data_IF_649884841185
#
_entry.id   IF_649884841185
#
_cell.length_a   1.000
_cell.length_b   1.000
_cell.length_c   1.000
_cell.angle_alpha   90.00
_cell.angle_beta   90.00
_cell.angle_gamma   90.00
#
_symmetry.space_group_name_H-M   'P 1'
#
loop_
_entity.id
_entity.type
_entity.pdbx_description
1 polymer ?
#
# COMPACT_ATOMS: atom_id res chain seq x y z
N UNK A 1 57.76 8.21 -6.95
CA UNK A 1 56.75 9.16 -7.49
C UNK A 1 55.71 8.38 -8.65
N UNK A 2 56.50 7.96 -9.62
CA UNK A 2 55.46 6.68 -10.64
C UNK A 2 54.83 5.88 -10.51
N UNK A 3 55.25 4.95 -9.16
CA UNK A 3 54.20 3.85 -9.07
C UNK A 3 52.83 4.55 -7.95
N UNK A 4 52.81 5.84 -8.08
CA UNK A 4 51.34 6.35 -6.84
C UNK A 4 50.41 7.01 -8.11
N UNK A 5 50.58 6.76 -9.61
CA UNK A 5 50.46 7.59 -10.73
C UNK A 5 49.22 6.35 -10.67
N UNK A 6 50.11 5.28 -11.16
CA UNK A 6 49.26 4.19 -11.54
C UNK A 6 48.31 3.27 -10.87
N UNK A 7 48.16 3.07 -9.98
CA UNK A 7 47.55 3.24 -8.42
C UNK A 7 46.12 4.06 -9.00
N UNK A 8 46.18 5.24 -8.69
CA UNK A 8 45.49 6.43 -8.95
C UNK A 8 44.20 5.89 -10.25
N UNK A 9 44.69 5.98 -10.95
CA UNK A 9 44.28 5.90 -12.63
C UNK A 9 43.54 4.23 -12.55
N UNK A 10 44.10 3.40 -11.65
CA UNK A 10 42.98 1.75 -11.77
C UNK A 10 41.90 2.19 -11.08
N UNK A 11 41.72 3.20 -9.81
CA UNK A 11 40.93 3.26 -9.05
C UNK A 11 40.06 4.23 -9.89
N UNK A 12 40.34 5.04 -10.72
CA UNK A 12 39.07 6.09 -11.26
C UNK A 12 39.15 5.28 -12.29
N UNK A 13 39.57 4.42 -12.94
CA UNK A 13 38.88 3.21 -13.85
C UNK A 13 38.05 2.40 -13.25
N UNK A 14 38.13 2.14 -12.10
CA UNK A 14 37.10 1.02 -11.53
C UNK A 14 35.75 1.66 -11.32
N UNK A 15 35.93 3.11 -10.75
CA UNK A 15 34.69 3.99 -10.33
C UNK A 15 34.21 4.57 -12.04
N UNK A 16 34.78 4.51 -12.95
CA UNK A 16 33.87 4.07 -13.86
C UNK A 16 33.13 3.21 -14.68
N UNK A 17 33.39 2.26 -14.08
CA UNK A 17 32.70 0.79 -14.14
C UNK A 17 31.27 0.70 -13.82
N UNK A 18 30.89 1.56 -12.69
CA UNK A 18 29.68 0.98 -11.75
C UNK A 18 28.50 1.56 -12.38
N UNK A 19 28.47 2.49 -13.22
CA UNK A 19 27.17 2.77 -13.59
C UNK A 19 26.82 2.35 -15.17
N UNK A 20 26.43 0.86 -15.26
CA UNK A 20 25.54 0.59 -16.03
C UNK A 20 24.24 0.27 -15.26
N UNK A 21 22.98 1.16 -15.36
CA UNK A 21 21.94 1.37 -14.66
C UNK A 21 21.44 0.52 -15.72
N UNK A 22 21.25 -0.95 -15.68
CA UNK A 22 20.55 -2.08 -16.49
C UNK A 22 19.40 -1.27 -16.70
N UNK A 23 18.65 -0.77 -18.02
CA UNK A 23 17.64 -0.40 -17.78
C UNK A 23 16.95 -1.72 -18.42
N UNK A 24 16.17 -2.10 -17.52
CA UNK A 24 14.80 -3.69 -17.59
C UNK A 24 14.13 -3.22 -18.32
N UNK A 25 14.22 -3.41 -19.95
CA UNK A 25 13.38 -3.11 -20.69
C UNK A 25 11.37 -3.52 -19.98
N UNK A 26 10.29 -2.26 -20.03
CA UNK A 26 9.48 -2.36 -19.66
C UNK A 26 8.70 -3.08 -20.52
N UNK A 27 8.51 -4.41 -20.19
CA UNK A 27 7.75 -5.84 -20.80
C UNK A 27 6.84 -4.88 -21.86
N UNK A 28 6.79 -4.62 -23.52
CA UNK A 28 5.67 -3.73 -24.30
C UNK A 28 4.27 -5.03 -23.65
N UNK A 29 3.59 -4.59 -23.70
CA UNK A 29 2.53 -5.68 -23.64
C UNK A 29 2.12 -5.44 -25.19
N UNK A 30 1.67 -6.68 -25.32
CA UNK A 30 1.47 -7.71 -26.30
C UNK A 30 1.05 -6.72 -27.20
N UNK A 31 1.45 -6.55 -28.97
CA UNK A 31 1.08 -5.44 -29.63
C UNK A 31 0.06 -5.22 -30.38
N UNK A 32 -1.37 -6.51 -29.82
CA UNK A 32 -2.20 -6.05 -29.70
C UNK A 32 -2.99 -5.41 -28.68
N UNK A 33 -2.36 -4.77 -27.71
CA UNK A 33 -3.24 -4.04 -26.55
C UNK A 33 -3.34 -2.84 -27.38
N UNK A 34 -4.84 -2.88 -27.46
CA UNK A 34 -5.18 -1.00 -28.27
C UNK A 34 -5.39 -0.09 -26.65
N UNK A 35 -5.28 -0.66 -25.87
CA UNK A 35 -6.03 0.17 -24.47
C UNK A 35 -5.03 0.38 -23.23
N UNK A 36 -4.72 1.77 -23.23
CA UNK A 36 -3.78 1.62 -21.93
C UNK A 36 -3.85 2.96 -21.22
N UNK A 37 -5.07 3.15 -21.24
CA UNK A 37 -5.88 4.04 -20.31
C UNK A 37 -7.14 3.78 -20.18
N UNK A 38 -7.41 4.38 -18.85
CA UNK A 38 -8.93 4.68 -18.40
C UNK A 38 -8.84 5.73 -17.56
N UNK A 39 -10.33 6.89 -18.52
CA UNK A 39 -10.44 8.34 -18.01
C UNK A 39 -9.33 8.64 -17.96
N UNK A 40 -8.67 9.13 -16.67
CA UNK A 40 -7.10 9.86 -16.73
C UNK A 40 -6.02 9.00 -16.13
N UNK A 41 -6.20 7.87 -16.41
CA UNK A 41 -5.27 6.80 -15.24
C UNK A 41 -4.54 6.27 -16.53
N UNK A 42 -3.15 6.20 -16.59
CA UNK A 42 -2.39 5.24 -17.85
C UNK A 42 -2.46 3.79 -17.00
N UNK A 43 -2.66 2.87 -17.93
CA UNK A 43 -2.32 1.56 -17.67
C UNK A 43 -0.91 0.76 -18.13
N UNK A 44 0.06 0.96 -17.22
CA UNK A 44 1.27 0.54 -17.67
C UNK A 44 1.48 -0.99 -17.40
N UNK A 45 2.14 -1.57 -18.62
CA UNK A 45 2.85 -3.44 -17.91
C UNK A 45 3.23 -3.34 -16.41
N UNK A 46 2.95 -4.09 -15.89
CA UNK A 46 2.44 -5.61 -16.05
C UNK A 46 0.75 -5.00 -15.73
N UNK A 47 0.06 -3.85 -15.63
CA UNK A 47 -1.64 -3.99 -15.29
C UNK A 47 -1.62 -3.53 -17.18
N UNK A 48 -3.04 -4.31 -17.22
CA UNK A 48 -3.60 -3.98 -18.35
C UNK A 48 -5.15 -3.99 -18.56
N UNK A 49 -5.42 -3.90 -19.53
CA UNK A 49 -6.83 -3.69 -19.93
C UNK A 49 -7.37 -4.81 -21.10
N UNK A 50 -7.94 -5.69 -20.77
CA UNK A 50 -8.49 -7.19 -22.22
C UNK A 50 -7.24 -7.77 -22.22
N UNK A 51 -7.91 -8.89 -22.86
CA UNK A 51 -7.08 -10.62 -22.29
C UNK A 51 -5.36 -10.31 -23.04
N UNK A 52 -5.11 -11.01 -22.43
CA UNK A 52 -3.42 -11.46 -22.86
C UNK A 52 -2.72 -9.85 -22.71
N UNK A 53 -3.05 -8.65 -22.06
CA UNK A 53 -2.66 -7.67 -22.18
C UNK A 53 -2.28 -7.13 -20.38
N UNK A 54 -2.08 -8.08 -19.57
CA UNK A 54 -1.35 -8.06 -18.37
C UNK A 54 -0.75 -9.21 -18.11
N UNK A 55 0.14 -9.04 -17.07
CA UNK A 55 1.04 -10.25 -16.99
C UNK A 55 0.42 -11.81 -16.00
N UNK A 56 -0.55 -11.11 -15.07
CA UNK A 56 -1.61 -12.19 -14.58
C UNK A 56 -2.81 -11.59 -14.30
N UNK A 57 -3.85 -12.87 -13.82
CA UNK A 57 -5.46 -11.87 -13.45
C UNK A 57 -5.48 -10.91 -12.22
N UNK A 58 -4.68 -10.76 -11.64
CA UNK A 58 -3.87 -10.26 -10.57
C UNK A 58 -4.39 -8.36 -10.70
N UNK A 59 -3.66 -8.17 -12.12
CA UNK A 59 -2.93 -6.94 -12.67
C UNK A 59 -4.06 -6.65 -14.44
N UNK A 60 -5.34 -7.38 -14.00
CA UNK A 60 -6.17 -7.09 -14.97
C UNK A 60 -6.50 -6.07 -14.47
N UNK A 61 -6.94 -4.90 -15.35
CA UNK A 61 -7.70 -3.64 -14.98
C UNK A 61 -8.99 -3.79 -15.77
N UNK A 62 -10.26 -3.95 -15.43
CA UNK A 62 -11.36 -3.35 -15.66
C UNK A 62 -11.68 -1.96 -15.92
N UNK A 63 -12.10 -1.50 -16.74
CA UNK A 63 -12.61 0.04 -17.07
C UNK A 63 -13.92 -0.15 -17.45
N UNK A 64 -14.63 0.59 -16.61
CA UNK A 64 -16.13 1.07 -16.75
C UNK A 64 -16.13 2.38 -17.27
N UNK A 65 -16.84 1.76 -18.97
CA UNK A 65 -17.13 3.01 -19.83
C UNK A 65 -18.28 3.59 -19.50
N UNK A 66 -19.51 3.00 -18.82
CA UNK A 66 -20.56 3.50 -18.28
C UNK A 66 -20.52 5.02 -17.60
N UNK A 67 -19.48 4.76 -16.68
CA UNK A 67 -19.40 6.32 -15.89
C UNK A 67 -18.77 7.26 -16.79
N UNK A 68 -18.94 8.35 -16.06
CA UNK A 68 -18.44 9.73 -16.92
C UNK A 68 -17.69 10.92 -16.09
N UNK A 69 -16.31 10.52 -16.27
CA UNK A 69 -15.37 9.94 -16.88
C UNK A 69 -15.39 8.14 -16.40
N UNK A 70 -14.77 7.44 -17.30
CA UNK A 70 -14.69 5.86 -17.24
C UNK A 70 -13.83 5.67 -16.05
N UNK A 71 -14.26 5.39 -15.35
CA UNK A 71 -13.41 4.50 -13.49
C UNK A 71 -12.73 3.19 -13.59
N UNK A 72 -11.68 3.37 -13.69
CA UNK A 72 -10.84 1.97 -13.89
C UNK A 72 -11.20 0.95 -12.47
N UNK A 73 -10.87 -0.05 -12.26
CA UNK A 73 -10.74 -1.15 -11.10
C UNK A 73 -9.58 -2.32 -10.86
N UNK A 74 -8.90 -2.39 -9.94
CA UNK A 74 -8.82 -3.78 -9.95
C UNK A 74 -9.60 -5.34 -10.16
N UNK A 75 -9.58 -5.65 -11.39
CA UNK A 75 -10.71 -6.55 -11.31
C UNK A 75 -10.81 -7.82 -10.43
N UNK A 76 -9.62 -8.35 -10.10
CA UNK A 76 -9.20 -8.83 -9.10
C UNK A 76 -9.85 -8.93 -7.77
N UNK A 77 -9.59 -7.81 -6.72
CA UNK A 77 -10.33 -7.42 -5.69
C UNK A 77 -11.37 -6.49 -6.01
N UNK A 78 -11.87 -6.40 -7.21
CA UNK A 78 -12.50 -5.28 -7.20
C UNK A 78 -12.95 -3.54 -6.36
N UNK A 79 -11.88 -3.16 -6.46
CA UNK A 79 -11.20 -1.70 -5.93
C UNK A 79 -10.97 -0.80 -6.82
N UNK A 80 -11.77 0.24 -6.58
CA UNK A 80 -11.23 1.56 -7.94
C UNK A 80 -10.37 2.05 -7.47
N UNK A 81 -9.62 1.94 -9.13
CA UNK A 81 -8.25 2.24 -9.08
C UNK A 81 -7.87 3.75 -9.02
N UNK A 82 -7.27 4.40 -8.27
CA UNK A 82 -6.93 6.01 -8.44
C UNK A 82 -5.47 6.18 -9.47
N UNK A 83 -4.65 5.84 -8.82
CA UNK A 83 -3.03 5.55 -9.30
C UNK A 83 -2.51 4.50 -9.77
N UNK A 84 -1.37 4.37 -10.15
CA UNK A 84 -0.53 3.27 -11.02
C UNK A 84 0.71 4.00 -10.38
N UNK A 85 1.70 3.56 -9.68
CA UNK A 85 3.46 4.10 -9.49
C UNK A 85 4.15 2.78 -9.86
N UNK A 86 4.43 2.63 -11.26
CA UNK A 86 5.50 1.72 -10.94
C UNK A 86 6.60 1.98 -10.29
N UNK A 87 7.61 3.04 -10.43
CA UNK A 87 9.24 3.58 -9.76
C UNK A 87 8.39 3.21 -8.15
N UNK A 88 7.34 3.61 -7.77
CA UNK A 88 7.19 2.83 -5.84
C UNK A 88 6.53 1.69 -6.14
N UNK A 89 6.35 0.75 -7.32
CA UNK A 89 5.78 -0.53 -6.83
C UNK A 89 4.62 -0.62 -6.01
N UNK A 90 3.45 0.60 -6.20
CA UNK A 90 2.70 0.71 -5.64
C UNK A 90 1.05 1.52 -6.52
N UNK A 91 0.15 1.47 -5.40
CA UNK A 91 -1.28 1.46 -6.30
C UNK A 91 -1.79 2.49 -5.40
N UNK A 92 -2.73 3.40 -5.85
CA UNK A 92 -4.10 4.01 -5.08
C UNK A 92 -5.13 3.80 -4.80
N UNK A 93 -6.01 3.61 -4.24
CA UNK A 93 -7.44 2.71 -4.69
C UNK A 93 -8.18 2.93 -3.85
N UNK A 94 -9.57 3.44 -3.81
CA UNK A 94 -10.66 3.34 -2.70
C UNK A 94 -11.04 2.00 -2.33
N UNK A 95 -11.36 2.09 -0.84
CA UNK A 95 -12.11 1.84 -0.08
C UNK A 95 -12.80 1.89 0.82
N UNK A 96 -13.82 1.52 1.51
CA UNK A 96 -15.23 1.97 1.93
C UNK A 96 -14.84 2.71 3.10
N UNK A 97 -15.31 3.92 3.96
CA UNK A 97 -15.63 3.93 5.62
C UNK A 97 -16.31 3.32 5.96
N UNK A 98 -15.68 3.02 7.18
CA UNK A 98 -16.20 2.03 7.81
C UNK A 98 -17.71 3.39 9.09
N UNK A 99 -18.91 3.46 8.89
CA UNK A 99 -19.64 4.40 9.32
C UNK A 99 -20.40 3.66 10.45
N UNK A 100 -20.72 4.02 11.82
CA UNK A 100 -21.95 3.80 12.59
C UNK A 100 -23.10 4.69 12.39
N UNK A 101 -24.32 4.51 12.66
CA UNK A 101 -25.53 5.04 12.92
C UNK A 101 -26.06 4.12 13.72
N UNK A 102 -26.45 4.65 15.38
CA UNK A 102 -27.09 4.65 16.83
C UNK A 102 -26.51 3.39 17.67
N UNK A 103 -26.40 4.03 18.85
CA UNK A 103 -25.96 3.03 20.06
C UNK A 103 -26.59 1.37 20.27
N UNK A 104 -25.60 0.47 20.51
CA UNK A 104 -24.91 0.41 21.18
C UNK A 104 -23.87 -0.62 20.69
N UNK A 105 -24.28 -0.93 19.56
CA UNK A 105 -23.49 -2.61 19.61
C UNK A 105 -22.62 -2.70 18.80
N UNK A 106 -21.17 -3.27 18.77
CA UNK A 106 -20.44 -3.53 17.67
C UNK A 106 -20.46 -3.68 16.24
N UNK A 107 -19.78 -2.17 15.64
CA UNK A 107 -20.20 -2.68 14.02
C UNK A 107 -18.76 -3.42 13.46
N UNK A 108 -18.96 -4.23 12.28
CA UNK A 108 -17.62 -4.86 11.63
C UNK A 108 -17.92 -4.02 10.30
N UNK A 109 -16.63 -3.79 9.53
CA UNK A 109 -16.26 -3.00 8.27
C UNK A 109 -16.73 -4.50 7.28
N UNK A 110 -16.78 -3.96 5.89
CA UNK A 110 -16.29 -5.21 5.02
C UNK A 110 -15.13 -4.92 5.40
N UNK A 111 -14.69 -6.97 5.18
CA UNK A 111 -13.44 -7.05 5.56
C UNK A 111 -12.35 -7.14 3.50
N UNK A 112 -11.38 -6.44 3.69
CA UNK A 112 -10.38 -5.81 2.79
C UNK A 112 -9.38 -7.36 2.75
N UNK A 113 -9.89 -8.01 1.52
CA UNK A 113 -9.02 -9.25 1.43
C UNK A 113 -8.06 -9.35 -0.36
N UNK A 114 -6.97 -8.85 0.28
CA UNK A 114 -5.95 -9.12 -0.94
C UNK A 114 -5.17 -10.69 -1.26
N UNK A 115 -5.78 -11.99 -0.55
CA UNK A 115 -5.12 -12.76 0.14
C UNK A 115 -5.10 -13.74 -1.91
N UNK A 116 -3.76 -13.82 -1.97
CA UNK A 116 -3.73 -14.72 -3.28
C UNK A 116 -3.68 -13.47 -4.20
N UNK A 117 -3.43 -12.54 -4.58
CA UNK A 117 -3.06 -11.53 -5.19
C UNK A 117 -1.30 -10.99 -4.79
N UNK A 118 -0.87 -10.31 -5.74
CA UNK A 118 0.37 -9.50 -5.25
C UNK A 118 0.81 -8.00 -4.55
N UNK A 119 -0.91 -7.73 -4.24
CA UNK A 119 -0.69 -6.52 -3.04
C UNK A 119 -0.95 -6.79 -2.01
N UNK A 120 -0.46 -5.61 -0.94
CA UNK A 120 -0.22 -5.91 0.52
C UNK A 120 -0.76 -4.35 0.88
N UNK A 121 -1.19 -4.21 1.75
CA UNK A 121 -1.44 -2.99 2.42
C UNK A 121 -0.27 -2.45 2.92
N UNK A 122 0.12 -0.75 2.06
CA UNK A 122 0.91 -0.51 2.63
C UNK A 122 1.43 0.39 4.03
N UNK A 123 2.31 -0.01 4.48
CA UNK A 123 2.61 0.59 5.78
C UNK A 123 2.56 1.81 5.87
N UNK A 124 2.22 3.08 4.70
CA UNK A 124 2.41 4.03 4.64
C UNK A 124 0.46 4.57 4.94
N UNK A 125 -0.05 3.45 5.06
CA UNK A 125 -1.65 4.24 5.46
C UNK A 125 -1.48 3.98 7.35
N UNK A 126 -2.91 4.63 7.50
CA UNK A 126 -2.89 4.86 8.83
C UNK A 126 -4.25 4.45 9.22
N UNK A 127 -4.76 3.72 10.18
CA UNK A 127 -5.84 3.14 10.96
C UNK A 127 -5.96 4.61 11.70
N UNK A 128 -7.61 5.22 11.00
CA UNK A 128 -7.80 6.50 11.67
C UNK A 128 -9.16 5.96 12.42
N UNK A 129 -9.37 6.29 13.75
CA UNK A 129 -10.69 6.68 14.25
C UNK A 129 -11.37 8.13 14.55
N UNK A 130 -12.19 8.53 14.00
CA UNK A 130 -12.95 9.74 14.31
C UNK A 130 -14.17 9.64 15.16
N UNK A 131 -14.33 10.64 15.99
CA UNK A 131 -15.87 10.38 16.59
C UNK A 131 -15.55 10.41 18.39
N UNK A 132 -16.80 10.44 18.90
CA UNK A 132 -16.48 10.57 20.55
C UNK A 132 -16.96 9.26 21.27
N UNK A 133 -16.34 8.90 22.36
CA UNK A 133 -16.12 7.83 23.14
C UNK A 133 -16.18 6.66 22.78
N UNK A 134 -15.06 6.31 21.04
CA UNK A 134 -15.47 5.35 20.49
C UNK A 134 -13.65 4.34 19.97
N UNK A 135 -14.45 3.06 20.03
CA UNK A 135 -12.86 2.20 20.12
C UNK A 135 -12.98 1.97 18.49
N UNK A 136 -11.81 2.08 17.96
CA UNK A 136 -11.84 1.56 16.64
C UNK A 136 -10.87 0.00 16.76
N UNK A 137 -10.57 -1.12 16.04
CA UNK A 137 -9.97 -2.04 15.90
C UNK A 137 -10.09 -2.81 14.75
N UNK A 138 -8.74 -3.57 14.18
CA UNK A 138 -8.57 -4.62 13.58
C UNK A 138 -7.89 -5.40 13.58
N UNK A 139 -7.94 -6.23 12.94
CA UNK A 139 -7.59 -8.01 12.77
C UNK A 139 -6.88 -7.77 11.54
N UNK A 140 -5.55 -8.84 11.58
CA UNK A 140 -5.14 -9.70 10.50
C UNK A 140 -5.32 -11.04 10.61
N UNK A 141 -5.00 -11.77 9.54
CA UNK A 141 -5.54 -13.00 9.11
C UNK A 141 -5.35 -14.01 10.32
N UNK A 142 -4.62 -13.87 11.34
CA UNK A 142 -4.58 -14.79 12.52
C UNK A 142 -5.27 -14.91 13.44
N UNK A 143 -6.39 -13.64 13.08
CA UNK A 143 -7.49 -13.52 14.36
C UNK A 143 -7.26 -13.33 15.55
N UNK A 144 -5.71 -12.89 15.55
CA UNK A 144 -5.32 -12.05 17.29
C UNK A 144 -5.72 -10.67 16.78
N UNK A 145 -6.77 -9.79 18.01
CA UNK A 145 -6.66 -8.31 17.85
C UNK A 145 -5.44 -7.80 18.18
N UNK A 146 -4.91 -6.78 16.50
CA UNK A 146 -3.67 -6.41 16.50
C UNK A 146 -3.45 -5.17 17.02
N UNK A 147 -4.55 -4.52 17.26
CA UNK A 147 -4.61 -3.13 17.56
C UNK A 147 -6.70 -2.67 17.69
N UNK A 148 -6.10 -0.94 18.49
CA UNK A 148 -6.85 -0.64 19.25
C UNK A 148 -7.32 0.80 18.72
N UNK A 149 -8.12 1.78 18.49
CA UNK A 149 -8.09 3.00 18.21
C UNK A 149 -8.78 3.51 18.97
N UNK A 150 -8.49 4.41 19.97
CA UNK A 150 -9.19 4.89 21.03
C UNK A 150 -9.57 6.92 20.65
N UNK A 151 -11.09 7.02 20.37
CA UNK A 151 -10.93 8.58 20.35
C UNK A 151 -12.28 9.09 21.38
N UNK A 152 -11.52 9.94 21.73
CA UNK A 152 -11.73 10.53 23.12
C UNK A 152 -12.47 12.24 22.93
N UNK A 153 -13.47 13.21 23.79
CA UNK A 153 -13.23 14.05 23.39
C UNK A 153 -12.93 14.53 24.95
N UNK A 154 -12.39 15.86 24.39
CA UNK A 154 -12.36 16.91 25.63
C UNK A 154 -13.10 18.20 25.78
N UNK A 155 -13.79 18.42 27.10
CA UNK A 155 -15.34 19.54 27.14
C UNK A 155 -14.98 20.66 26.76
N UNK A 156 -13.50 20.63 26.51
CA UNK A 156 -13.03 22.16 26.03
C UNK A 156 -11.67 22.46 25.19
N UNK A 157 -12.23 22.04 23.97
CA UNK A 157 -11.43 22.75 22.63
C UNK A 157 -12.57 23.48 21.61
N UNK A 158 -12.78 24.91 22.31
CA UNK A 158 -13.56 25.41 21.17
C UNK A 158 -12.35 26.32 19.96
N UNK A 159 -11.01 26.08 20.04
CA UNK A 159 -10.19 26.33 18.91
C UNK A 159 -9.45 25.07 18.52
N UNK A 160 -10.22 24.46 17.87
CA UNK A 160 -9.07 23.36 16.90
C UNK A 160 -8.57 23.97 16.04
N UNK A 161 -7.07 23.91 15.60
CA UNK A 161 -6.66 24.45 14.35
C UNK A 161 -5.56 23.24 13.97
N UNK A 162 -5.18 22.21 14.33
CA UNK A 162 -4.41 21.10 13.52
C UNK A 162 -5.75 19.61 14.12
N UNK A 163 -6.20 19.44 12.77
CA UNK A 163 -7.15 18.23 12.74
C UNK A 163 -6.34 17.18 13.47
N UNK A 164 -5.35 17.03 13.59
CA UNK A 164 -4.74 16.11 14.11
C UNK A 164 -5.21 16.00 15.89
N UNK A 165 -5.52 17.25 16.58
CA UNK A 165 -5.95 17.33 18.10
C UNK A 165 -7.82 16.94 18.13
N UNK A 166 -8.59 17.02 16.63
CA UNK A 166 -9.74 16.33 16.51
C UNK A 166 -9.76 14.75 16.43
N UNK A 167 -9.07 14.02 15.91
CA UNK A 167 -8.90 12.75 16.57
C UNK A 167 -8.47 11.78 17.69
N UNK A 168 -8.39 11.39 17.60
CA UNK A 168 -7.63 10.26 19.00
C UNK A 168 -6.08 10.25 18.70
N UNK A 169 -5.71 11.90 19.61
CA UNK A 169 -4.73 12.34 19.87
C UNK A 169 -4.70 13.01 21.50
N UNK A 170 -5.28 12.21 22.22
CA UNK A 170 -5.29 12.54 23.87
C UNK A 170 -5.80 11.36 24.52
N UNK A 171 -4.75 10.58 25.62
CA UNK A 171 -5.44 9.64 26.24
C UNK A 171 -3.90 8.79 26.22
N UNK A 172 -2.81 8.75 26.56
CA UNK A 172 -1.87 7.40 26.64
C UNK A 172 -1.66 6.23 25.76
N UNK A 173 -2.87 5.66 24.61
CA UNK A 173 -2.76 5.44 23.31
C UNK A 173 -3.38 6.03 22.63
N UNK A 174 -1.93 6.27 21.53
CA UNK A 174 -2.58 6.93 20.47
C UNK A 174 -2.99 6.19 19.25
N UNK A 175 -3.60 6.63 18.43
CA UNK A 175 -3.77 6.27 16.95
C UNK A 175 -2.75 6.84 15.70
N UNK A 176 -2.34 7.49 16.18
CA UNK A 176 -1.70 8.22 15.00
C UNK A 176 -0.29 7.50 14.31
N UNK A 177 0.24 6.46 15.54
CA UNK A 177 1.43 5.38 15.41
C UNK A 177 1.11 4.17 15.35
N UNK A 178 -0.22 3.23 14.84
CA UNK A 178 -0.94 2.12 14.55
C UNK A 178 -0.14 2.29 13.43
N UNK A 179 1.18 1.86 12.88
CA UNK A 179 1.77 1.10 11.44
C UNK A 179 1.11 -0.37 11.06
N UNK A 180 0.44 -0.48 9.58
CA UNK A 180 -0.29 -1.51 9.02
C UNK A 180 1.18 -2.59 9.24
N UNK A 181 0.92 -3.74 9.50
CA UNK A 181 2.19 -4.98 9.31
C UNK A 181 2.34 -5.28 7.98
N UNK A 182 3.58 -5.01 7.85
CA UNK A 182 4.37 -5.58 6.65
C UNK A 182 3.52 -6.92 5.96
N UNK A 183 3.31 -6.38 4.53
CA UNK A 183 2.91 -7.90 4.29
C UNK A 183 1.23 -8.57 4.60
N UNK A 184 0.75 -7.17 4.95
CA UNK A 184 -0.71 -7.41 5.35
C UNK A 184 -1.47 -7.47 3.96
N UNK A 185 -2.06 -8.90 4.21
CA UNK A 185 -3.29 -9.13 2.53
C UNK A 185 -5.09 -8.99 3.23
N UNK A 186 -5.33 -9.38 4.56
CA UNK A 186 -6.19 -9.20 5.27
C UNK A 186 -6.66 -8.88 6.57
N UNK A 187 -7.22 -7.60 5.59
CA UNK A 187 -7.57 -6.55 6.92
C UNK A 187 -9.04 -6.54 7.28
N UNK A 188 -9.56 -6.57 8.85
CA UNK A 188 -11.29 -6.61 9.20
C UNK A 188 -10.57 -5.69 10.24
N UNK A 189 -12.31 -4.80 10.21
CA UNK A 189 -12.15 -3.92 10.95
C UNK A 189 -13.45 -3.68 12.16
N UNK A 190 -13.24 -3.20 13.07
CA UNK A 190 -14.85 -2.60 13.53
C UNK A 190 -14.48 -1.46 14.66
N UNK A 191 -15.86 -0.83 14.77
CA UNK A 191 -15.94 -0.23 15.87
C UNK A 191 -16.67 -0.27 16.83
N UNK A 192 -16.54 0.06 18.04
CA UNK A 192 -17.42 -0.07 18.88
C UNK A 192 -17.61 0.73 20.01
N UNK A 193 -18.45 1.18 21.22
CA UNK A 193 -18.08 2.34 22.37
C UNK A 193 -17.12 1.92 23.37
N UNK A 194 -16.55 2.65 23.66
CA UNK A 194 -14.87 2.59 24.51
C UNK A 194 -15.70 2.33 25.86
N UNK A 195 -16.88 2.67 25.90
CA UNK A 195 -17.35 2.80 27.68
C UNK A 195 -19.14 2.38 27.67
N UNK A 196 -19.70 1.09 28.26
CA UNK A 196 -21.03 0.98 27.63
C UNK A 196 -22.12 1.35 28.51
N UNK A 197 -21.70 3.10 29.15
CA UNK A 197 -22.97 3.10 29.68
C UNK A 197 -22.38 5.08 29.28
N UNK A 198 -21.78 5.35 28.79
CA UNK A 198 -21.48 6.90 27.99
C UNK A 198 -22.17 6.94 26.87
N UNK A 199 -23.09 8.24 26.72
CA UNK A 199 -23.30 8.73 25.62
C UNK A 199 -22.48 8.94 24.82
N UNK A 200 -22.72 8.21 23.27
CA UNK A 200 -22.39 8.19 21.99
C UNK A 200 -22.70 9.37 21.30
N UNK A 201 -21.91 10.45 21.41
CA UNK A 201 -21.56 11.66 20.81
C UNK A 201 -21.43 11.99 19.36
N UNK A 202 -22.32 12.32 17.70
CA UNK A 202 -22.05 11.89 17.16
C UNK A 202 -21.78 11.01 15.86
N UNK A 203 -21.85 11.59 15.41
CA UNK A 203 -21.71 9.97 13.75
C UNK A 203 -19.63 9.76 14.20
N UNK A 204 -19.89 8.54 14.69
CA UNK A 204 -18.73 7.80 14.42
C UNK A 204 -17.86 6.92 13.35
N UNK A 205 -17.03 7.14 12.72
CA UNK A 205 -16.01 6.20 11.46
C UNK A 205 -14.99 5.92 11.94
N UNK A 206 -14.26 4.72 11.27
CA UNK A 206 -13.15 4.16 11.21
C UNK A 206 -13.14 3.72 9.75
N UNK A 207 -11.31 4.16 9.52
CA UNK A 207 -10.57 4.29 7.84
C UNK A 207 -9.49 4.03 7.77
N UNK A 208 -9.06 3.17 6.65
CA UNK A 208 -7.76 3.11 6.44
C UNK A 208 -7.40 4.42 5.66
N UNK A 209 -6.62 4.80 5.46
CA UNK A 209 -6.34 6.27 4.53
C UNK A 209 -4.79 6.32 4.28
N UNK A 210 -4.38 6.69 3.18
CA UNK A 210 -3.01 7.54 2.69
C UNK A 210 -3.09 8.74 3.54
N UNK A 211 -2.11 9.02 4.59
CA UNK A 211 -1.77 10.27 5.30
C UNK A 211 -1.50 11.35 4.20
N UNK A 212 -0.39 11.25 2.92
CA UNK A 212 -0.18 12.05 2.58
C UNK A 212 -0.88 12.45 1.90
N UNK A 213 -1.90 12.08 1.37
CA UNK A 213 -3.28 12.09 0.35
C UNK A 213 -4.27 13.03 1.65
N UNK A 214 -4.00 12.50 2.78
CA UNK A 214 -5.09 13.12 3.80
C UNK A 214 -4.56 14.97 4.21
N UNK A 215 -3.32 14.63 3.91
CA UNK A 215 -2.41 16.30 4.61
C UNK A 215 -2.96 17.34 3.27
N UNK A 216 -2.89 16.69 1.89
CA UNK A 216 -2.67 16.88 0.82
C UNK A 216 -4.36 17.78 0.28
N UNK A 217 -5.14 17.05 0.62
CA UNK A 217 -6.36 17.24 1.11
C UNK A 217 -6.81 18.73 1.94
N UNK A 218 -6.24 19.23 2.81
CA UNK A 218 -6.45 20.31 3.51
C UNK A 218 -7.93 19.91 4.46
N UNK A 219 -8.55 18.77 4.56
CA UNK A 219 -9.50 18.53 5.19
C UNK A 219 -9.58 19.12 6.81
N UNK A 220 -10.35 20.23 7.14
CA UNK A 220 -10.29 20.90 8.04
C UNK A 220 -11.24 20.58 9.23
N UNK A 221 -12.07 19.81 8.89
CA UNK A 221 -13.65 20.08 10.32
C UNK A 221 -13.64 18.47 10.27
N UNK A 222 -13.91 18.18 11.61
CA UNK A 222 -14.69 16.36 11.47
C UNK A 222 -16.20 16.80 10.52
N UNK A 223 -16.93 17.91 10.30
CA UNK A 223 -18.08 17.73 9.34
C UNK A 223 -16.99 17.19 7.94
N UNK A 224 -16.75 17.54 7.59
CA UNK A 224 -15.94 17.46 5.88
C UNK A 224 -15.77 15.58 6.06
N UNK A 225 -15.19 15.31 6.99
CA UNK A 225 -15.39 13.86 6.84
C UNK A 225 -16.23 12.63 7.13
N UNK A 226 -17.66 13.22 7.54
CA UNK A 226 -19.01 12.83 8.14
C UNK A 226 -19.37 12.58 6.33
N UNK A 227 -19.37 13.38 5.63
CA UNK A 227 -19.29 13.18 4.44
C UNK A 227 -18.75 11.83 3.71
N UNK A 228 -17.55 11.44 3.98
CA UNK A 228 -16.34 11.01 3.41
C UNK A 228 -17.19 8.91 3.38
N UNK A 229 -17.67 8.39 1.85
CA UNK A 229 -17.84 7.35 2.05
C UNK A 229 -16.88 6.39 1.65
N UNK A 230 -15.63 6.97 0.99
CA UNK A 230 -14.74 6.20 0.40
C UNK A 230 -13.26 6.83 1.07
N UNK A 231 -12.16 6.20 0.95
CA UNK A 231 -11.00 6.56 1.33
C UNK A 231 -9.87 6.13 0.55
N UNK A 232 -8.96 7.10 0.11
CA UNK A 232 -8.39 6.23 -0.74
C UNK A 232 -6.70 5.92 0.11
N UNK A 233 -6.36 4.44 0.01
CA UNK A 233 -5.23 3.72 0.42
C UNK A 233 -4.20 3.37 -0.82
N UNK A 234 -2.91 3.06 -0.07
CA UNK A 234 -2.18 2.91 -0.99
C UNK A 234 -1.41 1.29 -0.67
N UNK A 235 -1.45 1.13 -1.78
CA UNK A 235 -1.45 -0.68 -1.49
C UNK A 235 0.43 -0.97 -2.26
N UNK A 236 1.18 -1.67 -1.44
CA UNK A 236 2.46 -2.05 -1.96
C UNK A 236 2.20 -3.22 -2.90
N UNK A 237 3.05 -3.19 -3.94
CA UNK A 237 3.00 -4.34 -5.45
C UNK A 237 4.24 -5.26 -5.29
N UNK A 238 3.84 -6.71 -5.20
CA UNK A 238 4.84 -7.54 -5.23
C UNK A 238 5.60 -7.59 -6.34
N UNK A 239 6.76 -6.94 -6.63
CA UNK A 239 7.33 -7.26 -7.98
C UNK A 239 8.19 -8.10 -8.05
N UNK A 240 8.81 -9.11 -7.30
CA UNK A 240 10.18 -10.00 -7.37
C UNK A 240 9.52 -10.88 -8.63
N UNK A 241 8.60 -10.98 -9.01
CA UNK A 241 7.91 -11.72 -10.27
C UNK A 241 8.75 -11.36 -11.54
N UNK A 242 9.13 -10.20 -11.51
CA UNK A 242 9.77 -9.11 -12.55
C UNK A 242 11.56 -9.50 -12.99
N UNK A 243 11.85 -10.04 -11.88
CA UNK A 243 13.46 -10.66 -12.16
C UNK A 243 14.03 -11.60 -12.37
N UNK A 244 13.07 -12.99 -12.61
CA UNK A 244 13.88 -14.15 -12.05
C UNK A 244 13.97 -14.60 -13.39
N UNK A 245 12.85 -14.33 -14.60
CA UNK A 245 12.82 -14.88 -16.19
C UNK A 245 14.13 -14.80 -17.24
N UNK A 246 15.15 -13.88 -16.90
CA UNK A 246 16.09 -13.52 -17.66
C UNK A 246 17.45 -14.05 -17.86
N UNK A 247 17.47 -14.99 -16.86
CA UNK A 247 18.80 -15.37 -16.14
C UNK A 247 19.06 -16.98 -15.45
N UNK A 248 18.64 -17.78 -15.63
CA UNK A 248 19.15 -18.83 -15.13
C UNK A 248 18.57 -20.42 -15.70
N UNK A 249 18.41 -20.80 -16.92
CA UNK A 249 18.22 -21.86 -17.82
C UNK A 249 19.45 -22.50 -18.22
N UNK A 250 20.46 -22.47 -18.35
CA UNK A 250 21.93 -22.74 -18.70
C UNK A 250 23.07 -22.78 -17.88
N UNK A 251 22.74 -23.06 -16.45
CA UNK A 251 24.26 -23.35 -15.80
C UNK A 251 23.95 -24.06 -14.79
N UNK A 252 23.59 -25.71 -14.86
CA UNK A 252 22.46 -26.78 -13.73
C UNK A 252 23.19 -27.72 -14.49
N UNK A 253 23.90 -27.95 -15.21
CA UNK A 253 24.71 -29.09 -16.07
C UNK A 253 26.27 -29.29 -15.84
N UNK A 254 26.92 -29.12 -15.34
CA UNK A 254 27.96 -29.68 -15.10
C UNK A 254 28.86 -29.54 -13.44
N UNK A 255 28.50 -29.56 -12.61
CA UNK A 255 28.93 -29.90 -11.49
C UNK A 255 28.83 -30.70 -10.70
N UNK A 256 29.15 -32.24 -11.46
CA UNK A 256 29.69 -33.41 -11.32
C UNK A 256 30.49 -33.95 -12.02
N UNK A 257 31.90 -33.46 -11.93
CA UNK A 257 33.53 -33.76 -11.76
C UNK A 257 34.66 -32.70 -11.71
N UNK A 258 34.84 -32.77 -10.80
CA UNK A 258 36.18 -32.38 -10.39
C UNK A 258 37.06 -32.60 -9.16
N UNK A 259 37.40 -33.71 -8.63
CA UNK A 259 38.19 -33.76 -7.53
C UNK A 259 39.48 -32.96 -7.38
N UNK A 260 39.53 -32.53 -5.83
CA UNK A 260 41.37 -32.43 -5.15
C UNK A 260 42.08 -32.47 -6.17
N UNK A 261 42.88 -30.58 -6.53
CA UNK A 261 44.17 -30.41 -6.13
C UNK A 261 44.46 -29.46 -5.09
N UNK A 262 45.35 -30.00 -4.11
CA UNK A 262 46.16 -29.05 -3.13
C UNK A 262 47.24 -27.81 -4.42
N UNK A 263 47.42 -27.30 -3.62
CA UNK A 263 48.97 -26.50 -3.81
C UNK A 263 49.46 -25.73 -3.07
N UNK A 264 50.20 -25.93 -2.32
CA UNK A 264 51.24 -24.94 -0.95
C UNK A 264 51.95 -23.40 -1.50
N UNK A 265 51.68 -22.61 -0.66
CA UNK A 265 52.30 -21.50 -0.58
C UNK A 265 53.82 -21.58 -1.16
N UNK A 266 54.56 -21.49 -1.56
CA UNK A 266 56.13 -20.79 -1.13
C UNK A 266 56.62 -19.70 -1.33
N UNK A 267 57.04 -18.90 -0.40
CA UNK A 267 58.08 -18.07 -0.27
C UNK A 267 59.65 -18.99 -0.27
#
# INVERSE_FOLDING_TARGET
>A
MIMKLESQITFLLLLMFQSAAAFVPARIANSTCTKYMCGNISIPYPFGIGKDCYMEESFNIECDETSNPPTAFLSRVRMELLEISLPNSAVVVKVPVISKFNSSGVQEGAPLNLTGTPFFFSPGNSFIAVGCNTRAKFWTGHGSEHMGCDSICLDSISNISDWRETFASSGNEDCPDISIPFKLQDFKSSLEPKEYKQRIEGPNQAFLADLSWFEGKMIKSQLEMKNLTSMPILMNVKMELFATDGQDARIQKDHSNASLMHFELAF
#
